data_IF_637466008643
#
_entry.id   IF_637466008643
#
_cell.length_a   1.000
_cell.length_b   1.000
_cell.length_c   1.000
_cell.angle_alpha   90.00
_cell.angle_beta   90.00
_cell.angle_gamma   90.00
#
_symmetry.space_group_name_H-M   'P 1'
#
loop_
_entity.id
_entity.type
_entity.pdbx_description
1 polymer ?
#
# COMPACT_ATOMS: atom_id res chain seq x y z
N UNK A 1 -20.58 10.74 2.22
CA UNK A 1 -21.30 9.48 2.31
C UNK A 1 -22.20 9.10 3.40
N UNK A 2 -20.51 8.72 4.13
CA UNK A 2 -20.33 8.55 5.64
C UNK A 2 -21.63 9.23 6.95
N UNK A 3 -21.51 11.11 6.56
CA UNK A 3 -22.33 11.95 7.20
C UNK A 3 -23.58 11.29 7.34
N UNK A 4 -24.48 10.79 5.91
CA UNK A 4 -25.64 10.29 6.14
C UNK A 4 -26.41 9.34 6.27
N UNK A 5 -25.30 8.57 7.42
CA UNK A 5 -25.34 7.48 7.68
C UNK A 5 -25.69 7.24 8.72
N UNK A 6 -24.94 8.90 9.45
CA UNK A 6 -25.16 8.82 11.05
C UNK A 6 -26.47 9.31 11.57
N UNK A 7 -27.17 9.60 10.84
CA UNK A 7 -28.81 10.14 11.16
C UNK A 7 -29.84 9.06 11.54
N UNK A 8 -29.27 7.98 11.13
CA UNK A 8 -29.84 6.37 11.58
C UNK A 8 -29.04 6.13 12.41
N UNK A 9 -29.74 5.71 13.88
CA UNK A 9 -28.98 5.21 15.32
C UNK A 9 -29.08 3.46 14.48
N UNK A 10 -28.88 3.20 13.43
CA UNK A 10 -28.21 1.45 13.01
C UNK A 10 -26.83 1.68 13.48
N UNK A 11 -26.33 0.40 14.59
CA UNK A 11 -25.47 0.07 14.71
C UNK A 11 -24.54 -0.39 13.51
N UNK A 12 -23.50 0.18 13.13
CA UNK A 12 -22.49 0.50 11.98
C UNK A 12 -21.87 -0.96 12.06
N UNK A 13 -21.41 -2.25 11.66
CA UNK A 13 -20.28 -3.21 11.76
C UNK A 13 -19.48 -2.85 10.56
N UNK A 14 -18.23 -2.49 11.04
CA UNK A 14 -17.04 -2.38 10.12
C UNK A 14 -15.90 -3.33 10.03
N UNK A 15 -15.82 -4.40 9.10
CA UNK A 15 -14.60 -5.18 8.77
C UNK A 15 -13.28 -4.69 8.45
N UNK A 16 -12.65 -4.64 9.10
CA UNK A 16 -10.85 -4.38 8.51
C UNK A 16 -10.53 -5.32 8.71
N UNK A 17 -9.87 -5.62 7.21
CA UNK A 17 -9.07 -7.00 6.82
C UNK A 17 -7.69 -6.66 7.15
N UNK A 18 -6.83 -6.96 7.56
CA UNK A 18 -5.71 -7.14 7.84
C UNK A 18 -4.40 -7.83 6.93
N UNK A 19 -5.07 -8.87 6.67
CA UNK A 19 -4.17 -9.42 5.03
C UNK A 19 -5.03 -10.05 4.21
N UNK A 20 -4.87 -10.36 2.86
CA UNK A 20 -5.75 -10.83 1.88
C UNK A 20 -6.02 -12.37 2.02
N UNK A 21 -5.36 -13.02 3.35
CA UNK A 21 -6.06 -14.23 3.87
C UNK A 21 -7.34 -14.10 4.45
N UNK A 22 -8.09 -12.91 4.99
CA UNK A 22 -8.87 -12.50 5.64
C UNK A 22 -10.68 -12.29 4.94
N UNK A 23 -9.81 -12.67 3.42
CA UNK A 23 -11.16 -12.37 3.15
C UNK A 23 -11.89 -13.44 2.11
N UNK A 24 -12.81 -13.62 1.85
CA UNK A 24 -13.46 -14.55 1.39
C UNK A 24 -13.07 -14.82 -0.29
N UNK A 25 -12.70 -15.63 -1.21
CA UNK A 25 -12.44 -15.80 -2.69
C UNK A 25 -13.58 -15.39 -3.24
N UNK A 26 -14.67 -14.47 -3.00
CA UNK A 26 -16.05 -13.92 -3.75
C UNK A 26 -15.52 -12.21 -3.38
N UNK A 27 -15.06 -12.16 -2.29
CA UNK A 27 -14.90 -10.51 -1.92
C UNK A 27 -13.25 -10.18 -2.61
N UNK A 28 -12.41 -10.96 -2.74
CA UNK A 28 -11.22 -11.04 -3.04
C UNK A 28 -11.26 -10.68 -4.93
N UNK A 29 -12.19 -11.62 -5.45
CA UNK A 29 -12.36 -11.46 -6.96
C UNK A 29 -12.91 -10.12 -7.07
N UNK A 30 -14.51 -9.47 -6.65
CA UNK A 30 -15.21 -8.48 -6.70
C UNK A 30 -13.66 -6.81 -6.50
N UNK A 31 -13.31 -7.29 -5.28
CA UNK A 31 -12.50 -5.79 -5.38
C UNK A 31 -11.06 -5.82 -5.75
N UNK A 32 -10.33 -7.14 -5.85
CA UNK A 32 -9.00 -6.89 -6.13
C UNK A 32 -8.67 -7.40 -7.74
N UNK A 33 -9.44 -8.31 -7.92
CA UNK A 33 -9.07 -9.39 -9.32
C UNK A 33 -9.97 -8.97 -10.80
N UNK A 34 -11.34 -8.40 -10.43
CA UNK A 34 -11.88 -8.32 -11.43
C UNK A 34 -11.86 -7.37 -12.36
N UNK A 35 -11.31 -7.33 -13.83
CA UNK A 35 -11.10 -6.08 -14.79
C UNK A 35 -11.75 -4.83 -14.39
N UNK A 36 -13.47 -4.95 -14.34
CA UNK A 36 -14.39 -3.88 -14.07
C UNK A 36 -14.13 -3.05 -13.23
N UNK A 37 -13.65 -3.42 -12.15
CA UNK A 37 -13.66 -2.71 -10.61
C UNK A 37 -12.22 -3.02 -9.91
N UNK A 38 -11.52 -3.76 -10.15
CA UNK A 38 -9.88 -3.66 -9.21
C UNK A 38 -9.50 -2.31 -10.50
N UNK A 39 -8.45 -1.93 -9.04
CA UNK A 39 -7.86 -0.46 -9.18
C UNK A 39 -6.22 -1.35 -9.59
N UNK A 40 -5.66 -1.16 -10.62
CA UNK A 40 -3.75 -1.32 -10.49
C UNK A 40 -2.88 0.27 -11.03
N UNK A 41 -1.99 0.19 -10.06
CA UNK A 41 -1.01 0.84 -10.20
C UNK A 41 -0.07 0.64 -11.21
N UNK A 42 0.26 0.64 -12.10
CA UNK A 42 1.39 0.18 -12.77
C UNK A 42 2.47 1.31 -12.85
N UNK A 43 3.61 0.59 -12.47
CA UNK A 43 5.01 0.80 -12.20
C UNK A 43 5.96 1.08 -13.35
N UNK A 44 6.66 2.48 -13.70
CA UNK A 44 7.52 2.44 -14.73
C UNK A 44 8.36 2.78 -13.94
N UNK A 45 9.53 2.87 -15.02
CA UNK A 45 11.63 3.22 -14.28
C UNK A 45 11.63 4.71 -15.15
N UNK A 46 11.52 5.45 -14.71
CA UNK A 46 11.97 6.92 -15.78
C UNK A 46 13.64 6.32 -15.94
N UNK A 47 14.13 6.53 -15.20
CA UNK A 47 15.79 6.72 -14.69
C UNK A 47 16.06 5.11 -14.20
N UNK A 48 16.92 4.35 -14.92
CA UNK A 48 17.58 3.49 -14.90
C UNK A 48 18.44 3.08 -13.54
N UNK A 49 19.53 3.99 -13.80
CA UNK A 49 20.91 3.59 -12.65
C UNK A 49 20.46 4.28 -11.91
N UNK A 50 19.59 5.33 -11.76
CA UNK A 50 19.20 5.90 -10.51
C UNK A 50 18.24 5.03 -9.50
N UNK A 51 17.57 4.49 -10.18
CA UNK A 51 16.62 2.87 -9.64
C UNK A 51 17.69 2.20 -8.71
N UNK A 52 18.51 1.61 -9.87
CA UNK A 52 19.56 0.99 -8.92
C UNK A 52 20.27 0.93 -8.04
N UNK A 53 20.62 2.37 -8.15
CA UNK A 53 21.44 3.02 -6.58
C UNK A 53 20.58 2.78 -5.76
N UNK A 54 19.41 3.83 -5.57
CA UNK A 54 18.52 3.41 -4.50
C UNK A 54 17.97 1.75 -4.24
N UNK A 55 17.72 1.00 -5.30
CA UNK A 55 17.80 -0.13 -5.00
C UNK A 55 18.47 -1.00 -4.18
N UNK A 56 20.53 -0.97 -4.64
CA UNK A 56 21.23 -0.99 -3.97
C UNK A 56 21.24 -0.39 -2.44
N UNK A 57 21.58 0.80 -2.12
CA UNK A 57 20.84 1.08 -0.83
C UNK A 57 20.33 0.71 -0.12
N UNK A 58 18.85 0.82 -0.81
CA UNK A 58 17.90 -0.04 0.39
C UNK A 58 18.08 -1.55 0.84
N UNK A 59 18.62 -2.66 -0.25
CA UNK A 59 18.52 -3.91 -0.39
C UNK A 59 19.67 -4.63 -0.23
N UNK A 60 20.72 -3.77 -0.02
CA UNK A 60 21.90 -4.61 -0.37
C UNK A 60 22.30 -4.79 1.16
N UNK A 61 22.66 -6.13 0.99
CA UNK A 61 23.58 -6.48 2.31
C UNK A 61 24.39 -6.25 3.26
N UNK A 62 25.13 -5.09 2.71
CA UNK A 62 25.87 -4.64 3.58
C UNK A 62 26.35 -2.95 3.61
N UNK A 63 24.97 -2.82 3.34
CA UNK A 63 24.80 -1.45 3.68
C UNK A 63 23.58 -0.93 4.40
N UNK A 64 23.87 -1.31 5.76
CA UNK A 64 22.73 -1.28 6.84
C UNK A 64 22.21 0.06 7.50
N UNK A 65 23.49 0.59 7.39
CA UNK A 65 24.01 2.13 8.07
C UNK A 65 23.36 3.12 6.83
N UNK A 66 23.46 2.68 5.45
CA UNK A 66 23.11 4.01 4.47
C UNK A 66 21.76 3.96 4.85
N UNK A 67 21.19 2.23 4.71
CA UNK A 67 20.00 2.51 4.57
C UNK A 67 18.90 2.81 5.76
N UNK A 68 19.72 2.43 7.42
CA UNK A 68 19.43 3.53 8.73
C UNK A 68 19.14 4.93 8.13
N UNK A 69 20.07 5.65 7.99
CA UNK A 69 20.48 7.09 7.92
C UNK A 69 19.17 7.56 6.02
N UNK A 70 19.56 6.81 5.38
CA UNK A 70 18.35 7.51 4.32
C UNK A 70 16.67 7.15 5.30
N UNK A 71 16.19 6.28 5.74
CA UNK A 71 15.11 5.82 6.54
C UNK A 71 14.56 7.16 7.40
N UNK A 72 15.63 7.39 8.65
CA UNK A 72 15.44 8.26 9.21
C UNK A 72 15.48 9.91 8.81
N UNK A 73 16.36 10.06 7.67
CA UNK A 73 15.80 11.80 6.72
C UNK A 73 14.49 11.75 5.84
N UNK A 74 14.13 10.62 5.70
CA UNK A 74 12.96 10.13 4.65
C UNK A 74 11.65 9.55 5.13
N UNK A 75 11.45 9.31 6.25
CA UNK A 75 10.48 7.75 7.22
C UNK A 75 9.11 8.74 6.79
N UNK A 76 9.38 10.49 7.21
CA UNK A 76 8.14 11.01 6.99
C UNK A 76 7.61 11.76 6.15
N UNK A 77 8.35 11.35 4.98
CA UNK A 77 7.39 12.00 3.94
C UNK A 77 6.23 11.07 3.43
N UNK A 78 6.11 9.65 3.76
CA UNK A 78 5.16 9.12 3.21
C UNK A 78 3.49 10.09 3.50
N UNK A 79 2.61 10.04 2.03
CA UNK A 79 1.37 10.35 2.43
C UNK A 79 0.77 9.17 2.44
N UNK A 80 -0.10 9.55 3.84
CA UNK A 80 -1.27 8.05 3.86
C UNK A 80 -2.74 8.40 3.36
#
# INVERSE_FOLDING_TARGET
MLERLSQKKAKVNVQRFKGLGEMNPLQLRETTMDPNTRRLVQLTIDDAEATDEMMDMLLGKKRADDRRAWLQRNGDMAEV
#
